data_IF_017862573057
#
_entry.id   IF_017862573057
#
_cell.length_a   1.000
_cell.length_b   1.000
_cell.length_c   1.000
_cell.angle_alpha   90.00
_cell.angle_beta   90.00
_cell.angle_gamma   90.00
#
_symmetry.space_group_name_H-M   'P 1'
#
loop_
_entity.id
_entity.type
_entity.pdbx_description
1 polymer ?
#
# COMPACT_ATOMS: atom_id res chain seq x y z
N UNK A 1 37.02 17.34 -0.27
CA UNK A 1 35.72 16.26 -0.86
C UNK A 1 35.65 14.85 0.12
N UNK A 2 36.30 14.62 0.84
CA UNK A 2 35.89 13.05 1.40
C UNK A 2 34.17 13.74 2.40
N UNK A 3 34.29 14.63 3.08
CA UNK A 3 33.10 14.50 3.90
C UNK A 3 31.75 14.76 3.65
N UNK A 4 31.64 15.77 2.19
CA UNK A 4 30.43 15.65 1.55
C UNK A 4 30.04 14.68 0.77
N UNK A 5 30.96 13.19 0.32
CA UNK A 5 30.43 12.00 0.16
C UNK A 5 29.96 10.96 1.04
N UNK A 6 30.10 11.25 2.40
CA UNK A 6 29.17 10.82 2.96
C UNK A 6 27.62 11.33 3.76
N UNK A 7 27.97 12.44 3.65
CA UNK A 7 26.37 13.02 3.77
C UNK A 7 25.93 12.71 2.79
N UNK A 8 26.03 12.64 1.16
CA UNK A 8 25.10 12.23 0.32
C UNK A 8 25.09 10.77 0.14
N UNK A 9 25.81 9.59 0.89
CA UNK A 9 25.66 8.66 1.25
C UNK A 9 24.64 8.16 2.10
N UNK A 10 24.26 9.04 3.16
CA UNK A 10 23.86 8.87 4.65
C UNK A 10 22.22 9.42 3.92
N UNK A 11 22.16 10.47 3.01
CA UNK A 11 21.01 10.64 2.62
C UNK A 11 20.43 10.24 1.78
N UNK A 12 21.16 9.46 0.88
CA UNK A 12 20.43 8.13 -0.06
C UNK A 12 19.87 7.06 0.50
N UNK A 13 20.74 6.46 1.79
CA UNK A 13 20.35 5.58 2.18
C UNK A 13 19.29 5.76 2.95
N UNK A 14 19.16 7.17 3.68
CA UNK A 14 17.79 7.22 4.58
C UNK A 14 16.32 7.63 3.98
N UNK A 15 16.37 7.67 2.51
CA UNK A 15 15.55 7.61 1.58
C UNK A 15 15.23 6.41 0.95
N UNK A 16 16.29 5.67 1.11
CA UNK A 16 15.30 3.98 0.46
C UNK A 16 15.00 3.36 2.05
N UNK A 17 15.33 3.86 3.13
CA UNK A 17 14.11 2.90 4.32
C UNK A 17 12.77 3.43 4.05
N UNK A 18 12.90 4.70 3.86
CA UNK A 18 11.14 5.37 3.98
C UNK A 18 10.12 4.53 2.75
N UNK A 19 10.50 3.73 1.56
CA UNK A 19 9.75 2.87 0.76
C UNK A 19 9.01 1.26 1.64
N UNK A 20 10.25 0.82 2.58
CA UNK A 20 9.78 -0.10 3.54
C UNK A 20 8.68 -0.88 4.81
N UNK A 21 8.17 0.55 4.56
CA UNK A 21 6.96 0.27 5.76
C UNK A 21 6.01 -0.23 5.10
N UNK A 22 5.87 -1.19 4.58
CA UNK A 22 4.51 -2.48 4.49
C UNK A 22 3.51 -2.68 5.58
N UNK A 23 3.23 -2.00 6.07
CA UNK A 23 1.92 -2.50 7.35
C UNK A 23 1.36 -3.47 6.81
N UNK A 24 1.21 -4.39 6.65
CA UNK A 24 0.55 -5.70 6.38
C UNK A 24 -0.89 -5.55 7.15
N UNK A 25 -1.81 -4.41 6.13
CA UNK A 25 -3.36 -4.32 6.94
C UNK A 25 -3.97 -5.03 6.70
N UNK A 26 -4.59 -6.32 7.40
CA UNK A 26 -5.63 -7.19 7.55
C UNK A 26 -6.49 -7.06 6.83
N UNK A 27 -6.82 -6.78 5.60
CA UNK A 27 -8.09 -6.26 5.12
C UNK A 27 -9.84 -7.16 6.42
N UNK A 28 -10.71 -6.64 6.81
CA UNK A 28 -11.64 -6.85 7.52
C UNK A 28 -12.36 -7.48 7.32
N UNK A 29 -13.38 -8.63 7.42
CA UNK A 29 -13.91 -9.70 7.09
C UNK A 29 -15.41 -8.93 6.64
N UNK A 30 -14.98 -7.99 5.97
CA UNK A 30 -16.24 -7.10 5.63
C UNK A 30 -17.28 -7.69 4.33
N UNK A 31 -18.35 -7.52 3.76
CA UNK A 31 -18.65 -7.78 2.65
C UNK A 31 -18.36 -7.07 1.58
N UNK A 32 -18.59 -7.86 0.10
CA UNK A 32 -17.47 -7.24 -0.80
C UNK A 32 -18.12 -5.93 -1.46
N UNK A 33 -19.04 -5.48 -1.40
CA UNK A 33 -19.49 -4.17 -1.88
C UNK A 33 -19.10 -3.11 -0.80
N UNK A 34 -18.27 -3.19 0.22
CA UNK A 34 -17.99 -2.65 1.52
C UNK A 34 -16.88 -2.38 1.24
N UNK A 35 -15.57 -3.37 1.16
CA UNK A 35 -14.79 -3.65 0.31
C UNK A 35 -13.98 -3.16 -0.65
N UNK A 36 -14.95 -3.06 -1.82
CA UNK A 36 -14.45 -2.31 -3.07
C UNK A 36 -14.85 -0.65 -2.63
N UNK A 37 -16.27 -0.68 -2.36
CA UNK A 37 -16.07 0.69 -1.98
C UNK A 37 -14.82 1.77 -1.04
N UNK A 38 -14.57 1.18 0.27
CA UNK A 38 -13.45 1.27 1.28
C UNK A 38 -11.58 1.43 -0.16
N UNK A 39 -11.71 0.62 -1.04
CA UNK A 39 -10.77 0.61 -1.84
C UNK A 39 -11.09 1.61 -3.19
N UNK A 40 -12.23 2.02 -3.45
CA UNK A 40 -12.28 3.25 -4.21
C UNK A 40 -12.02 4.60 -3.42
N UNK A 41 -12.01 4.84 -1.97
CA UNK A 41 -11.81 6.08 -0.95
C UNK A 41 -10.36 5.72 -1.49
N UNK A 42 -10.01 4.58 -0.82
CA UNK A 42 -8.40 4.69 -1.20
C UNK A 42 -8.10 5.09 -2.06
N UNK A 43 -8.38 4.67 -3.39
CA UNK A 43 -7.95 4.74 -4.72
C UNK A 43 -8.03 6.60 -4.78
N UNK A 44 -8.75 7.03 -4.60
CA UNK A 44 -9.03 8.71 -4.81
C UNK A 44 -8.11 9.25 -3.42
N UNK A 45 -8.09 9.07 -2.23
CA UNK A 45 -7.19 9.44 -0.98
C UNK A 45 -5.70 9.33 -1.89
N UNK A 46 -5.26 8.32 -3.01
CA UNK A 46 -3.64 8.06 -3.60
C UNK A 46 -3.18 7.68 -2.55
N UNK A 47 -3.61 6.46 -1.76
CA UNK A 47 -3.26 5.60 -1.44
C UNK A 47 -3.39 4.06 -2.04
N UNK A 48 -2.26 4.13 -2.91
CA UNK A 48 -2.49 3.21 -3.70
C UNK A 48 -2.02 1.51 -3.26
N UNK A 49 -1.24 1.64 -2.27
CA UNK A 49 -0.71 0.42 -1.18
C UNK A 49 -2.18 -0.26 -0.45
N UNK A 50 -2.75 0.44 -0.13
CA UNK A 50 -3.96 -0.10 0.79
C UNK A 50 -5.22 -0.30 -0.22
N UNK A 51 -4.88 0.26 -1.43
CA UNK A 51 -6.03 0.26 -2.11
C UNK A 51 -6.03 -1.47 -3.09
N UNK A 52 -4.73 -1.65 -3.20
CA UNK A 52 -4.06 -2.73 -3.90
C UNK A 52 -4.33 -3.86 -2.93
N UNK A 53 -4.05 -3.78 -1.50
CA UNK A 53 -4.47 -4.67 -0.66
C UNK A 53 -6.18 -5.64 -0.39
N UNK A 54 -6.72 -4.11 -0.40
CA UNK A 54 -8.22 -4.40 -0.45
C UNK A 54 -8.79 -4.97 -1.48
N UNK A 55 -8.28 -4.62 -2.45
CA UNK A 55 -8.70 -5.33 -4.08
C UNK A 55 -8.50 -6.92 -4.17
N UNK A 56 -7.32 -7.08 -3.41
CA UNK A 56 -6.47 -8.18 -3.58
C UNK A 56 -7.41 -9.13 -2.99
N UNK A 57 -7.64 -9.06 -1.92
CA UNK A 57 -8.60 -9.43 -0.53
C UNK A 57 -9.42 -9.68 -1.14
N UNK A 58 -10.63 -8.89 -1.74
CA UNK A 58 -11.60 -9.14 -2.23
C UNK A 58 -11.77 -10.26 -3.67
N UNK A 59 -10.54 -9.57 -4.21
CA UNK A 59 -10.32 -10.89 -5.85
C UNK A 59 -9.89 -12.51 -4.84
N UNK A 60 -9.29 -12.47 -3.68
CA UNK A 60 -9.22 -13.94 -3.10
C UNK A 60 -10.25 -14.56 -2.48
N UNK A 61 -11.32 -13.53 -1.97
CA UNK A 61 -12.14 -14.33 -1.33
C UNK A 61 -13.49 -14.06 -2.10
N UNK A 62 -13.64 -13.48 -2.86
CA UNK A 62 -14.55 -13.45 -4.21
C UNK A 62 -14.33 -13.77 -5.15
N UNK A 63 -14.02 -14.46 -6.11
CA UNK A 63 -13.27 -15.02 -7.70
C UNK A 63 -14.00 -15.02 -8.40
N UNK A 64 -15.74 -15.50 -8.09
CA UNK A 64 -16.59 -15.38 -8.78
C UNK A 64 -17.45 -14.32 -8.34
N UNK A 65 -17.12 -13.34 -7.86
CA UNK A 65 -18.28 -11.80 -7.47
C UNK A 65 -19.00 -11.58 -8.82
N UNK A 66 -20.13 -11.04 -8.57
CA UNK A 66 -21.53 -10.47 -10.00
C UNK A 66 -20.47 -9.04 -10.48
N UNK A 67 -19.83 -8.50 -9.54
CA UNK A 67 -19.19 -7.07 -10.01
C UNK A 67 -19.94 -6.20 -10.19
#
# INVERSE_FOLDING_TARGET
MTRMKYLVAAATLSLALVGCSGSNEQVPDNPPNEIYATAQQKLQDGNWKQAITQLEALDNRYPFGPY
#
